data_IF_554713919146
#
_entry.id   IF_554713919146
#
_cell.length_a   1.000
_cell.length_b   1.000
_cell.length_c   1.000
_cell.angle_alpha   90.00
_cell.angle_beta   90.00
_cell.angle_gamma   90.00
#
_symmetry.space_group_name_H-M   'P 1'
#
loop_
_entity.id
_entity.type
_entity.pdbx_description
1 polymer ?
#
# COMPACT_ATOMS: atom_id res chain seq x y z
N UNK A 1 61.62 -38.16 16.95
CA UNK A 1 60.82 -37.48 18.03
C UNK A 1 60.38 -36.19 17.80
N UNK A 2 59.27 -35.50 18.02
CA UNK A 2 59.02 -34.15 18.34
C UNK A 2 58.34 -33.88 16.45
N UNK A 3 56.94 -33.26 16.12
CA UNK A 3 56.06 -32.63 16.93
C UNK A 3 54.86 -32.61 15.78
N UNK A 4 53.95 -33.22 15.44
CA UNK A 4 52.34 -32.27 15.80
C UNK A 4 52.73 -31.16 15.52
N UNK A 5 51.69 -30.72 14.82
CA UNK A 5 50.86 -29.16 15.17
C UNK A 5 49.78 -29.44 13.45
N UNK A 6 48.83 -29.79 13.43
CA UNK A 6 47.78 -29.91 12.41
C UNK A 6 46.74 -28.28 13.17
N UNK A 7 47.16 -27.15 12.36
CA UNK A 7 46.39 -26.01 12.82
C UNK A 7 44.60 -25.94 12.01
N UNK A 8 44.12 -26.67 13.07
CA UNK A 8 42.52 -26.27 12.84
C UNK A 8 42.00 -25.10 12.93
N UNK A 9 41.30 -24.61 11.50
CA UNK A 9 41.07 -23.15 11.21
C UNK A 9 39.29 -24.10 11.56
N UNK A 10 39.17 -23.68 12.79
CA UNK A 10 37.68 -22.91 13.22
C UNK A 10 37.10 -21.59 13.04
N UNK A 11 36.87 -20.92 11.71
CA UNK A 11 35.90 -20.73 11.32
C UNK A 11 34.45 -20.23 11.50
N UNK A 12 34.20 -19.41 12.87
CA UNK A 12 33.17 -19.39 13.05
C UNK A 12 32.49 -18.32 12.28
N UNK A 13 31.52 -18.70 11.62
CA UNK A 13 30.35 -17.37 10.36
C UNK A 13 29.05 -17.59 11.98
N UNK A 14 29.18 -16.45 12.70
CA UNK A 14 28.59 -15.60 13.44
C UNK A 14 27.36 -15.42 12.57
N UNK A 15 26.33 -16.27 12.05
CA UNK A 15 24.99 -16.29 11.54
C UNK A 15 24.20 -15.48 12.88
N UNK A 16 24.40 -13.81 12.49
CA UNK A 16 23.10 -12.83 12.74
C UNK A 16 22.26 -13.39 12.29
N UNK A 17 21.30 -13.93 12.86
CA UNK A 17 20.21 -13.79 12.73
C UNK A 17 19.08 -12.31 13.14
N UNK A 18 19.67 -11.48 12.32
CA UNK A 18 18.33 -10.48 12.11
C UNK A 18 17.13 -10.55 12.34
N UNK A 19 16.48 -10.96 13.26
CA UNK A 19 15.06 -10.81 12.74
C UNK A 19 14.89 -9.92 12.84
N UNK A 20 14.52 -9.68 11.26
CA UNK A 20 13.86 -7.99 11.20
C UNK A 20 12.40 -8.08 11.78
N UNK A 21 12.08 -7.35 12.86
CA UNK A 21 10.42 -7.82 12.93
C UNK A 21 9.87 -7.12 12.11
N UNK A 22 9.29 -8.57 10.84
CA UNK A 22 8.49 -7.62 9.93
C UNK A 22 7.37 -7.34 10.35
N UNK A 23 6.90 -6.30 10.05
CA UNK A 23 5.88 -5.13 10.25
C UNK A 23 4.95 -5.79 9.73
N UNK A 24 3.77 -6.59 10.06
CA UNK A 24 2.58 -7.20 9.26
C UNK A 24 1.60 -6.00 9.52
N UNK A 25 1.20 -5.64 8.14
CA UNK A 25 -0.43 -5.10 8.02
C UNK A 25 -1.74 -6.04 8.67
N UNK A 26 -2.21 -4.99 9.45
CA UNK A 26 -3.48 -5.70 10.17
C UNK A 26 -4.64 -5.80 8.82
N UNK A 27 -5.10 -6.62 8.71
CA UNK A 27 -6.30 -6.45 8.72
C UNK A 27 -7.38 -5.96 8.90
N UNK A 28 -8.39 -5.43 7.95
CA UNK A 28 -9.43 -4.79 8.34
C UNK A 28 -10.96 -5.61 8.00
N UNK A 29 -11.97 -5.64 8.77
CA UNK A 29 -12.89 -5.82 8.41
C UNK A 29 -13.93 -4.74 7.33
N UNK A 30 -13.13 -3.47 6.86
CA UNK A 30 -13.86 -2.12 6.63
C UNK A 30 -12.98 -1.73 6.32
N UNK A 31 -12.87 -1.44 5.00
CA UNK A 31 -12.37 -0.07 4.23
C UNK A 31 -13.39 1.41 4.17
N UNK A 32 -13.09 2.05 3.31
CA UNK A 32 -13.13 3.75 3.44
C UNK A 32 -13.20 4.15 1.98
N UNK A 33 -14.00 5.13 1.53
CA UNK A 33 -14.16 4.78 0.33
C UNK A 33 -13.24 6.35 0.10
N UNK A 34 -13.48 6.95 -1.05
CA UNK A 34 -12.69 8.64 -0.86
C UNK A 34 -14.10 10.00 -0.70
N UNK A 35 -15.16 9.36 0.02
CA UNK A 35 -15.75 10.39 0.58
C UNK A 35 -16.79 9.43 1.94
N UNK A 36 -15.25 9.40 2.58
CA UNK A 36 -15.41 8.65 3.96
C UNK A 36 -16.24 7.52 4.18
N UNK A 37 -17.56 7.27 3.53
CA UNK A 37 -17.75 6.05 3.71
C UNK A 37 -17.35 4.88 3.96
N UNK A 38 -17.98 3.77 4.81
CA UNK A 38 -17.56 2.35 4.94
C UNK A 38 -17.76 1.52 4.22
N UNK A 39 -17.07 0.59 3.43
CA UNK A 39 -17.02 -0.42 2.39
C UNK A 39 -16.42 -2.02 3.19
N UNK A 40 -17.60 -2.42 2.77
CA UNK A 40 -17.41 -3.51 3.76
C UNK A 40 -16.58 -5.10 2.42
N UNK A 41 -15.83 -5.90 2.99
CA UNK A 41 -15.23 -6.72 2.10
C UNK A 41 -16.25 -7.53 0.94
N UNK A 42 -16.12 -7.49 -0.28
CA UNK A 42 -17.14 -7.65 -0.95
C UNK A 42 -18.37 -6.88 -1.40
N UNK A 43 -17.73 -5.99 -1.19
CA UNK A 43 -18.92 -4.24 -1.69
C UNK A 43 -17.99 -4.01 -2.89
N UNK A 44 -18.80 -3.10 -3.69
CA UNK A 44 -18.37 -2.78 -5.29
C UNK A 44 -18.55 -1.70 -4.93
N UNK A 45 -17.09 -0.70 -4.99
CA UNK A 45 -17.23 0.79 -5.11
C UNK A 45 -18.16 1.25 -6.20
N UNK A 46 -18.59 1.88 -6.18
CA UNK A 46 -19.89 2.98 -6.88
C UNK A 46 -19.20 3.60 -7.75
N UNK A 47 -19.30 4.70 -8.61
CA UNK A 47 -18.67 5.62 -9.42
C UNK A 47 -17.52 6.52 -9.16
N UNK A 48 -16.45 5.82 -8.40
CA UNK A 48 -15.14 6.43 -7.85
C UNK A 48 -13.52 5.98 -8.51
N UNK A 49 -13.74 6.71 -9.80
CA UNK A 49 -12.84 6.30 -10.93
C UNK A 49 -11.34 7.02 -9.67
N UNK A 50 -11.20 8.17 -9.19
CA UNK A 50 -9.97 8.38 -8.11
C UNK A 50 -9.71 6.93 -7.26
N UNK A 51 -9.97 6.25 -6.85
CA UNK A 51 -10.04 4.92 -6.58
C UNK A 51 -10.20 3.87 -7.00
N UNK A 52 -10.64 2.98 -8.37
CA UNK A 52 -10.40 1.92 -8.81
C UNK A 52 -11.13 2.49 -10.33
N UNK A 53 -10.72 1.66 -11.18
CA UNK A 53 -11.03 1.79 -12.89
C UNK A 53 -11.05 0.11 -12.84
N UNK A 54 -12.07 -0.53 -13.58
CA UNK A 54 -11.82 -1.46 -14.42
C UNK A 54 -10.55 -1.57 -15.27
N UNK A 55 -9.70 -2.26 -15.28
CA UNK A 55 -8.59 -2.33 -16.40
C UNK A 55 -8.73 -3.38 -17.00
N UNK A 56 -9.46 -4.00 -16.64
CA UNK A 56 -9.80 -5.45 -17.33
C UNK A 56 -9.43 -6.68 -16.71
N UNK A 57 -9.71 -7.79 -17.53
CA UNK A 57 -9.77 -9.34 -16.75
C UNK A 57 -8.06 -9.45 -16.46
N UNK A 58 -7.87 -10.13 -14.97
CA UNK A 58 -6.69 -10.29 -14.78
C UNK A 58 -5.93 -9.34 -14.02
N UNK A 59 -6.16 -8.12 -13.49
CA UNK A 59 -5.36 -6.64 -13.03
C UNK A 59 -6.40 -6.67 -11.52
N UNK A 60 -5.39 -6.55 -10.50
CA UNK A 60 -6.37 -5.92 -9.26
C UNK A 60 -5.68 -4.22 -9.07
N UNK A 61 -6.58 -3.56 -8.32
CA UNK A 61 -5.88 -2.19 -8.01
C UNK A 61 -5.98 -2.03 -6.27
N UNK A 62 -4.39 -1.66 -6.70
CA UNK A 62 -4.04 -1.33 -4.93
C UNK A 62 -4.65 0.30 -4.73
N UNK A 63 -4.95 0.60 -3.81
CA UNK A 63 -5.09 1.86 -3.35
C UNK A 63 -5.07 1.95 -1.74
N UNK A 64 -4.24 3.09 -1.84
CA UNK A 64 -3.87 3.77 -0.45
C UNK A 64 -4.94 4.85 -0.41
N UNK A 65 -5.36 5.00 0.58
CA UNK A 65 -5.85 6.06 1.26
C UNK A 65 -5.39 6.48 1.96
N UNK A 66 -4.68 8.31 2.30
CA UNK A 66 -4.37 8.84 3.29
C UNK A 66 -5.29 9.52 3.94
N UNK A 67 -6.01 9.85 5.40
CA UNK A 67 -6.76 11.00 6.07
C UNK A 67 -5.70 11.53 6.65
N UNK A 68 -6.17 12.75 7.01
CA UNK A 68 -6.11 13.46 8.42
C UNK A 68 -7.14 13.74 9.01
N UNK A 69 -7.19 13.51 10.36
CA UNK A 69 -8.00 13.88 11.04
C UNK A 69 -7.36 15.61 11.79
N UNK A 70 -8.11 16.26 11.87
CA UNK A 70 -7.47 17.20 13.10
C UNK A 70 -8.35 17.15 14.43
N UNK A 71 -7.95 17.53 15.55
CA UNK A 71 -9.12 17.11 16.71
C UNK A 71 -9.11 18.63 16.49
N UNK A 72 -10.30 19.20 16.77
CA UNK A 72 -11.15 20.26 16.98
C UNK A 72 -10.61 20.97 18.18
N UNK A 73 -9.57 22.22 18.12
CA UNK A 73 -8.74 22.71 18.74
C UNK A 73 -9.87 24.34 18.71
N UNK A 74 -9.86 24.68 19.64
CA UNK A 74 -11.13 25.70 19.40
C UNK A 74 -10.84 27.10 18.96
N UNK A 75 -11.00 27.68 18.25
CA UNK A 75 -10.56 28.64 17.44
C UNK A 75 -8.91 29.05 16.57
N UNK A 76 -8.81 27.40 16.43
CA UNK A 76 -7.48 27.61 15.14
C UNK A 76 -8.25 27.15 14.27
N UNK A 77 -7.45 27.22 12.62
CA UNK A 77 -7.55 26.68 11.88
C UNK A 77 -6.50 25.55 11.59
N UNK A 78 -7.61 24.51 10.83
CA UNK A 78 -6.73 23.15 10.87
C UNK A 78 -5.74 23.27 9.79
N UNK A 79 -4.44 23.63 9.83
CA UNK A 79 -3.57 23.30 8.54
C UNK A 79 -2.59 22.42 8.93
N UNK A 80 -2.19 21.40 7.91
CA UNK A 80 -0.81 20.00 8.13
C UNK A 80 0.38 20.75 8.56
N UNK A 81 0.34 19.94 9.45
CA UNK A 81 1.83 20.17 10.34
C UNK A 81 1.84 20.62 11.60
N UNK A 82 0.57 21.25 12.61
CA UNK A 82 0.06 21.40 14.24
C UNK A 82 0.25 20.13 14.68
N UNK A 83 0.30 20.88 15.86
CA UNK A 83 0.85 19.46 17.14
C UNK A 83 -0.59 18.71 16.74
N UNK A 84 -1.39 18.22 17.07
CA UNK A 84 -2.64 17.04 17.84
C UNK A 84 -3.12 16.29 16.15
N UNK A 85 -2.36 16.56 15.08
CA UNK A 85 -2.65 15.66 13.87
C UNK A 85 -2.31 13.90 14.01
N UNK A 86 -3.68 13.47 13.73
CA UNK A 86 -3.53 12.18 13.47
C UNK A 86 -3.43 11.72 12.04
N UNK A 87 -2.92 11.44 11.21
CA UNK A 87 -2.86 10.49 9.70
C UNK A 87 -2.49 9.07 10.17
N UNK A 88 -3.86 8.74 9.01
CA UNK A 88 -3.87 6.77 9.12
C UNK A 88 -3.64 6.63 7.51
N UNK A 89 -3.24 6.14 7.56
CA UNK A 89 -3.16 4.76 6.12
C UNK A 89 -3.52 3.95 6.11
N UNK A 90 -4.63 3.92 5.23
CA UNK A 90 -5.44 2.37 5.01
C UNK A 90 -4.94 2.07 3.54
N UNK A 91 -4.95 0.89 3.29
CA UNK A 91 -4.69 -0.15 2.13
C UNK A 91 -6.04 -0.71 1.76
N UNK A 92 -6.29 -0.74 0.67
CA UNK A 92 -7.21 -1.63 -0.11
C UNK A 92 -7.03 -2.44 -1.35
N UNK A 93 -7.57 -3.20 -2.09
CA UNK A 93 -7.52 -4.05 -2.57
C UNK A 93 -8.70 -4.34 -3.39
N UNK A 94 -8.87 -3.93 -4.93
CA UNK A 94 -10.03 -4.08 -5.19
C UNK A 94 -9.92 -5.10 -6.60
N UNK A 95 -10.88 -5.98 -7.19
CA UNK A 95 -10.86 -6.71 -8.42
C UNK A 95 -11.02 -5.54 -9.57
N UNK A 96 -11.56 -6.26 -10.85
CA UNK A 96 -11.50 -5.48 -12.18
C UNK A 96 -13.25 -5.40 -12.07
N UNK A 97 -13.99 -5.28 -11.04
CA UNK A 97 -15.22 -5.00 -11.08
C UNK A 97 -15.46 -3.93 -10.19
N UNK A 98 -14.01 -3.58 -9.60
CA UNK A 98 -14.09 -2.95 -8.37
C UNK A 98 -14.79 -3.06 -7.12
N UNK A 99 -14.84 -4.40 -6.92
CA UNK A 99 -15.21 -5.27 -5.69
C UNK A 99 -13.63 -4.92 -4.70
N UNK A 100 -14.15 -4.55 -3.18
CA UNK A 100 -13.42 -4.61 -2.43
C UNK A 100 -13.25 -6.43 -1.73
N UNK A 101 -11.19 -6.88 -2.39
CA UNK A 101 -11.35 -8.30 -1.29
C UNK A 101 -10.42 -8.09 -0.22
N UNK A 102 -9.74 -6.76 0.26
CA UNK A 102 -9.18 -6.89 1.33
C UNK A 102 -8.65 -5.19 1.48
N UNK A 103 -9.08 -5.27 2.90
CA UNK A 103 -8.46 -4.08 3.66
C UNK A 103 -7.62 -4.15 4.86
N UNK A 104 -6.27 -3.00 4.82
CA UNK A 104 -5.79 -3.23 6.01
C UNK A 104 -5.20 -1.94 6.21
N UNK A 105 -4.89 -1.93 7.61
CA UNK A 105 -4.44 -0.07 7.90
C UNK A 105 -2.29 -1.18 8.45
N UNK A 106 -0.93 -0.18 8.19
CA UNK A 106 -0.37 -0.41 8.96
C UNK A 106 0.08 -0.58 10.52
N UNK A 107 0.48 -1.80 11.40
CA UNK A 107 0.20 -2.32 12.46
C UNK A 107 1.47 -0.84 13.33
N UNK A 108 1.11 0.32 14.11
CA UNK A 108 1.76 0.81 14.73
C UNK A 108 2.35 1.69 14.14
N UNK A 109 3.70 2.17 14.81
CA UNK A 109 4.95 2.67 14.31
C UNK A 109 5.95 1.96 14.22
N UNK A 110 5.62 0.79 13.03
CA UNK A 110 6.34 0.18 12.61
C UNK A 110 6.67 0.65 11.12
N UNK A 111 7.87 0.83 11.02
CA UNK A 111 8.29 1.56 9.84
C UNK A 111 8.74 0.66 8.70
N UNK A 112 8.47 1.21 7.82
CA UNK A 112 8.22 0.63 6.32
C UNK A 112 10.04 -0.45 6.28
N UNK A 113 9.27 -1.35 5.43
CA UNK A 113 8.77 -2.00 4.92
C UNK A 113 7.61 -2.50 5.36
N UNK A 114 6.09 -3.12 5.30
CA UNK A 114 4.72 -3.55 5.56
C UNK A 114 4.94 -4.75 4.49
N UNK A 115 4.25 -6.13 4.78
CA UNK A 115 4.32 -7.25 3.83
C UNK A 115 2.73 -7.22 4.30
N UNK A 116 2.04 -7.49 2.82
CA UNK A 116 0.77 -8.07 2.57
C UNK A 116 0.54 -9.50 2.19
N UNK A 117 0.25 -10.53 2.77
CA UNK A 117 -0.18 -12.01 2.73
C UNK A 117 -1.47 -12.17 2.50
N UNK A 118 -2.40 -12.34 1.64
CA UNK A 118 -3.78 -13.31 1.54
C UNK A 118 -4.35 -13.86 0.41
N UNK A 119 -5.32 -14.47 0.81
CA UNK A 119 -5.68 -16.08 -0.11
C UNK A 119 -5.70 -15.71 -1.78
N UNK A 120 -6.40 -14.74 -2.13
CA UNK A 120 -6.48 -13.98 -3.18
C UNK A 120 -5.42 -13.40 -4.05
N UNK A 121 -4.53 -13.16 -3.54
CA UNK A 121 -2.72 -12.76 -3.48
C UNK A 121 -2.02 -14.34 -3.83
N UNK A 122 -1.73 -14.11 -5.89
CA UNK A 122 -0.85 -14.69 -5.84
C UNK A 122 0.78 -15.08 -5.64
N UNK A 123 1.43 -13.88 -4.79
CA UNK A 123 2.33 -13.40 -4.25
C UNK A 123 2.32 -12.76 -3.19
N UNK A 124 3.74 -12.49 -2.49
CA UNK A 124 3.54 -11.36 -1.27
C UNK A 124 3.73 -10.18 -1.83
N UNK A 125 2.42 -9.10 -1.25
CA UNK A 125 2.99 -7.55 -1.80
C UNK A 125 4.07 -7.11 -0.44
N UNK A 126 4.82 -6.25 -0.83
CA UNK A 126 5.90 -5.42 0.41
C UNK A 126 5.30 -4.34 -0.02
N UNK A 127 5.03 -3.55 0.82
CA UNK A 127 4.74 -2.05 0.80
C UNK A 127 6.04 -1.45 1.12
N UNK A 128 6.79 -0.65 0.61
CA UNK A 128 8.35 -0.54 0.72
C UNK A 128 8.20 1.05 1.53
N UNK A 129 7.64 2.03 0.90
CA UNK A 129 7.51 3.08 1.77
C UNK A 129 6.30 4.22 1.06
N UNK A 130 5.72 5.05 1.88
CA UNK A 130 4.45 5.71 1.33
C UNK A 130 5.05 7.37 1.89
N UNK A 131 4.73 8.09 1.67
CA UNK A 131 4.56 10.12 1.77
C UNK A 131 2.98 9.94 2.44
N UNK A 132 2.72 10.74 3.49
CA UNK A 132 1.76 11.65 4.06
C UNK A 132 1.40 12.66 3.24
N UNK A 133 0.36 12.96 4.07
CA UNK A 133 -0.41 14.08 3.16
C UNK A 133 0.72 15.51 2.86
N UNK A 134 -0.26 15.94 1.63
CA UNK A 134 0.02 16.86 0.67
C UNK A 134 0.58 16.47 -0.70
N UNK A 135 1.53 15.86 -0.36
CA UNK A 135 2.14 15.00 -1.36
C UNK A 135 2.42 12.77 -1.53
N UNK A 136 1.10 12.61 -1.28
CA UNK A 136 0.87 11.13 -1.20
C UNK A 136 1.50 10.77 -2.16
N UNK A 137 2.72 9.56 -2.01
CA UNK A 137 3.41 8.74 -2.70
C UNK A 137 3.45 7.64 -2.27
N UNK A 138 3.23 6.24 -3.09
CA UNK A 138 3.86 4.84 -2.62
C UNK A 138 4.33 4.36 -3.17
N UNK A 139 5.28 2.86 -2.89
CA UNK A 139 6.31 2.16 -3.69
C UNK A 139 5.63 0.97 -2.93
N UNK A 140 5.42 0.01 -3.48
CA UNK A 140 5.19 -1.53 -3.27
C UNK A 140 5.90 -2.51 -4.41
N UNK A 141 5.95 -3.43 -3.61
CA UNK A 141 6.69 -4.65 -4.73
C UNK A 141 5.63 -5.80 -4.59
N UNK A 142 5.15 -6.32 -5.53
CA UNK A 142 4.13 -7.67 -5.74
C UNK A 142 4.63 -8.75 -6.65
N UNK A 143 4.84 -9.15 -7.10
CA UNK A 143 5.54 -10.64 -7.74
C UNK A 143 7.17 -10.54 -8.28
N UNK A 144 6.92 -10.24 -9.34
CA UNK A 144 8.38 -9.65 -10.30
C UNK A 144 8.89 -8.12 -10.38
N UNK A 145 7.50 -7.30 -9.86
CA UNK A 145 6.98 -6.15 -10.57
C UNK A 145 7.26 -4.88 -9.16
N UNK A 146 7.69 -3.70 -9.85
CA UNK A 146 7.48 -2.95 -8.76
C UNK A 146 6.68 -1.87 -9.28
N UNK A 147 5.65 -1.28 -8.03
CA UNK A 147 4.90 -0.09 -8.92
C UNK A 147 4.90 0.66 -7.73
N UNK A 148 4.56 2.15 -8.16
CA UNK A 148 4.82 3.76 -7.59
C UNK A 148 4.35 4.69 -8.39
N UNK A 149 3.41 5.26 -7.47
CA UNK A 149 3.06 6.58 -8.12
C UNK A 149 3.47 7.61 -9.33
N UNK A 150 3.47 7.67 -10.19
CA UNK A 150 4.25 8.24 -11.27
C UNK A 150 4.44 7.33 -12.75
N UNK A 151 4.20 6.00 -11.98
CA UNK A 151 4.96 4.93 -12.68
C UNK A 151 3.65 3.94 -12.79
N UNK A 152 3.77 3.21 -13.88
CA UNK A 152 2.61 1.87 -14.37
C UNK A 152 1.06 2.36 -13.98
N UNK A 153 0.64 3.76 -14.74
CA UNK A 153 -0.70 4.37 -14.59
C UNK A 153 -1.05 4.55 -12.83
N UNK A 154 -0.18 3.96 -11.87
CA UNK A 154 -0.30 4.63 -10.39
C UNK A 154 -0.49 6.50 -10.61
N UNK A 155 -1.56 6.83 -9.90
CA UNK A 155 -1.84 8.04 -9.51
C UNK A 155 -2.54 8.19 -8.41
N UNK A 156 -2.76 9.65 -8.10
CA UNK A 156 -3.03 10.26 -6.84
C UNK A 156 -3.95 11.25 -7.05
N UNK A 157 -5.10 11.10 -6.68
CA UNK A 157 -6.65 12.26 -6.53
C UNK A 157 -6.50 12.86 -5.40
N UNK A 158 -6.85 13.86 -5.72
CA UNK A 158 -7.52 14.58 -3.67
C UNK A 158 -8.62 14.05 -3.97
N UNK A 159 -9.23 13.50 -2.86
CA UNK A 159 -10.59 13.51 -2.71
C UNK A 159 -11.35 14.65 -1.89
N UNK A 160 -11.26 15.56 -2.26
CA UNK A 160 -12.13 16.89 -1.70
C UNK A 160 -13.32 16.34 -1.14
N UNK A 161 -13.01 16.09 0.33
CA UNK A 161 -14.17 16.79 1.14
C UNK A 161 -13.78 17.49 2.15
N UNK A 162 -14.70 18.73 1.90
CA UNK A 162 -15.03 19.59 3.26
C UNK A 162 -14.13 19.81 4.18
N UNK A 163 -13.26 20.92 4.19
CA UNK A 163 -12.44 21.89 5.24
C UNK A 163 -11.81 21.15 6.55
N UNK A 164 -11.75 19.74 6.91
CA UNK A 164 -11.20 19.35 8.28
C UNK A 164 -10.42 18.09 7.41
N UNK A 165 -10.60 17.22 6.41
CA UNK A 165 -10.07 16.03 6.18
C UNK A 165 -9.49 16.08 4.32
N UNK A 166 -8.04 16.19 4.53
CA UNK A 166 -7.62 15.96 2.94
C UNK A 166 -7.35 15.22 3.27
N UNK A 167 -8.20 13.86 2.50
CA UNK A 167 -8.48 12.44 1.92
C UNK A 167 -7.34 12.31 0.32
N UNK A 168 -6.50 11.75 0.53
CA UNK A 168 -6.19 11.55 -1.06
C UNK A 168 -6.41 9.83 -1.09
N UNK A 169 -6.56 9.69 -2.10
CA UNK A 169 -6.51 8.49 -2.62
C UNK A 169 -5.42 8.55 -4.10
N UNK A 170 -4.53 7.51 -3.80
CA UNK A 170 -3.44 7.03 -4.59
C UNK A 170 -3.83 5.64 -4.64
N UNK A 171 -4.13 5.24 -6.43
CA UNK A 171 -4.30 3.90 -6.81
C UNK A 171 -3.28 3.43 -7.61
N UNK A 172 -3.25 2.28 -8.01
CA UNK A 172 -2.46 1.44 -8.75
C UNK A 172 -2.83 0.19 -9.58
N UNK A 173 -2.98 -0.26 -10.85
CA UNK A 173 -3.07 -1.36 -11.65
C UNK A 173 -2.11 -2.50 -11.04
N UNK A 174 -2.63 -3.55 -10.81
CA UNK A 174 -1.55 -4.62 -11.13
C UNK A 174 -1.41 -5.72 -11.47
N UNK A 175 -1.09 -6.91 -11.74
CA UNK A 175 -1.64 -8.20 -12.69
C UNK A 175 -1.88 -9.75 -11.53
N UNK A 176 -3.03 -9.62 -11.40
CA UNK A 176 -3.09 -10.69 -10.28
C UNK A 176 -1.93 -11.82 -10.19
N UNK A 177 -1.31 -11.93 -11.35
CA UNK A 177 -1.16 -13.54 -11.04
C UNK A 177 0.74 -12.99 -11.04
N UNK A 178 1.13 -11.73 -10.86
CA UNK A 178 2.02 -11.35 -10.05
C UNK A 178 3.33 -11.08 -11.35
N UNK A 179 2.82 -11.32 -12.66
CA UNK A 179 3.77 -11.27 -13.60
C UNK A 179 3.77 -10.18 -14.26
N UNK A 180 4.36 -9.37 -14.39
CA UNK A 180 4.59 -8.47 -15.25
C UNK A 180 5.06 -9.05 -16.61
N UNK A 181 4.18 -8.81 -17.67
CA UNK A 181 4.74 -9.13 -18.61
C UNK A 181 5.26 -7.82 -19.45
N UNK A 182 6.28 -8.30 -20.25
CA UNK A 182 7.25 -7.07 -21.22
C UNK A 182 6.36 -6.43 -21.89
N UNK A 183 5.24 -7.18 -22.57
CA UNK A 183 4.41 -6.46 -23.64
C UNK A 183 3.01 -6.16 -23.09
N UNK A 184 2.33 -6.63 -21.27
CA UNK A 184 1.42 -6.39 -21.20
C UNK A 184 1.07 -4.68 -20.56
N UNK A 185 1.85 -3.74 -20.53
CA UNK A 185 1.64 -2.58 -20.65
C UNK A 185 1.98 -1.90 -21.81
N UNK A 186 1.41 -2.56 -22.64
CA UNK A 186 1.56 -1.71 -23.93
C UNK A 186 0.03 -1.17 -23.43
N UNK A 187 0.04 0.00 -23.33
CA UNK A 187 -1.24 0.95 -23.52
C UNK A 187 -2.20 0.02 -23.64
N UNK A 188 -3.28 -0.46 -22.85
CA UNK A 188 -4.95 -0.16 -22.81
C UNK A 188 -5.04 1.60 -23.35
N UNK A 189 -4.80 1.89 -24.38
CA UNK A 189 -5.24 3.42 -24.43
C UNK A 189 -6.50 3.51 -24.34
N UNK A 190 -6.68 3.96 -23.28
CA UNK A 190 -8.19 4.62 -23.24
C UNK A 190 -9.00 5.71 -24.27
N UNK A 191 -9.71 5.07 -25.32
CA UNK A 191 -9.58 5.71 -26.47
C UNK A 191 -10.82 6.51 -25.67
N UNK A 192 -10.79 7.60 -25.28
CA UNK A 192 -11.47 8.73 -24.69
C UNK A 192 -12.90 9.15 -25.97
#
# INVERSE_FOLDING_TARGET
MKNFQQAVFLSAAALFSLIAAECDVVPLTVGTDGKGNSLNIGDVLGDQPDMCDSQGDGQYTFVMTVAMGGLPIPGGPITPGFPGYVSSASYMIFDNGCKLLGAYSPNGDCNSPYTLEDNYLADVMTIQSFTDVGDPSFTFYYGNGKFSTGNNHCGCATTDDSLTKVAAACKCAFPQNGVLSKRGFQAIQYTG
#
